data_IF_309793294349
#
_entry.id   IF_309793294349
#
_cell.length_a   1.000
_cell.length_b   1.000
_cell.length_c   1.000
_cell.angle_alpha   90.00
_cell.angle_beta   90.00
_cell.angle_gamma   90.00
#
_symmetry.space_group_name_H-M   'P 1'
#
loop_
_entity.id
_entity.type
_entity.pdbx_description
1 polymer ?
#
# COMPACT_ATOMS: atom_id res chain seq x y z
N UNK A 1 0.43 -5.94 8.72
CA UNK A 1 0.36 -4.72 7.91
C UNK A 1 -0.14 -3.53 8.54
N UNK A 2 -1.28 -3.59 9.66
CA UNK A 2 -1.18 -2.18 9.92
C UNK A 2 -0.37 -1.68 11.54
N UNK A 3 0.00 -2.54 12.17
CA UNK A 3 1.24 -2.42 12.80
C UNK A 3 2.88 -1.94 12.48
N UNK A 4 3.13 -2.88 11.37
CA UNK A 4 4.18 -2.40 10.44
C UNK A 4 4.25 -1.04 10.38
N UNK A 5 3.38 -0.43 9.31
CA UNK A 5 2.71 0.80 8.85
C UNK A 5 3.23 1.81 9.96
N UNK A 6 2.76 1.92 11.16
CA UNK A 6 2.38 2.51 12.32
C UNK A 6 4.03 3.03 12.78
N UNK A 7 4.59 1.44 13.25
CA UNK A 7 6.17 1.55 13.28
C UNK A 7 7.14 2.05 12.52
N UNK A 8 6.93 1.75 11.31
CA UNK A 8 7.16 2.44 10.24
C UNK A 8 7.09 4.16 10.23
N UNK A 9 5.68 4.27 10.33
CA UNK A 9 5.86 5.70 10.30
C UNK A 9 6.20 6.21 11.53
N UNK A 10 6.41 6.04 12.72
CA UNK A 10 6.86 6.97 14.26
C UNK A 10 8.32 6.35 13.69
N UNK A 11 9.13 5.57 13.28
CA UNK A 11 10.37 5.41 12.97
C UNK A 11 11.12 6.64 12.40
N UNK A 12 10.42 6.77 11.28
CA UNK A 12 10.30 7.86 10.13
C UNK A 12 10.05 9.29 10.47
N UNK A 13 9.32 9.25 11.22
CA UNK A 13 9.01 10.60 11.79
C UNK A 13 10.34 10.93 13.14
N UNK A 14 10.93 9.72 14.20
CA UNK A 14 12.17 10.19 14.87
C UNK A 14 12.88 10.20 14.23
N UNK A 15 13.68 9.65 13.52
CA UNK A 15 14.88 9.51 12.60
C UNK A 15 15.27 9.90 11.44
N UNK A 16 14.08 10.15 10.61
CA UNK A 16 14.75 10.67 9.11
C UNK A 16 14.24 11.48 9.01
N UNK A 17 13.23 12.12 9.63
CA UNK A 17 12.12 13.50 9.46
C UNK A 17 13.02 14.30 9.80
N UNK A 18 13.38 16.33 9.08
CA UNK A 18 13.69 17.07 9.53
C UNK A 18 12.54 18.26 9.87
N UNK A 19 12.63 18.72 10.81
CA UNK A 19 11.53 19.81 11.72
C UNK A 19 10.70 20.20 10.18
N UNK A 20 10.85 20.83 9.22
CA UNK A 20 9.72 21.10 8.13
C UNK A 20 9.10 19.69 7.88
N UNK A 21 9.48 18.51 7.44
CA UNK A 21 9.03 17.40 7.31
C UNK A 21 7.96 16.96 8.06
N UNK A 22 8.37 16.84 9.56
CA UNK A 22 7.56 16.37 10.41
C UNK A 22 6.48 17.37 10.56
N UNK A 23 6.85 18.86 10.60
CA UNK A 23 5.22 19.65 10.44
C UNK A 23 4.31 19.48 9.43
N UNK A 24 4.83 19.14 8.10
CA UNK A 24 4.46 18.72 7.34
C UNK A 24 3.68 17.34 7.05
N UNK A 25 4.50 17.06 7.93
CA UNK A 25 3.68 15.12 8.20
C UNK A 25 2.33 15.73 9.09
N UNK A 26 2.76 16.20 10.27
CA UNK A 26 1.44 16.30 11.28
C UNK A 26 0.93 17.11 10.99
N UNK A 27 0.62 17.75 9.89
CA UNK A 27 -0.73 18.84 8.86
C UNK A 27 -1.02 17.86 8.18
N UNK A 28 -0.51 16.50 7.69
CA UNK A 28 -1.09 15.97 6.86
C UNK A 28 -2.09 14.70 7.56
N UNK A 29 -1.31 14.41 9.11
CA UNK A 29 -2.05 13.87 9.81
C UNK A 29 -3.05 14.30 10.32
N UNK A 30 -3.64 15.53 10.75
CA UNK A 30 -4.41 16.40 11.08
C UNK A 30 -5.35 17.13 10.17
N UNK A 31 -4.98 17.39 9.17
CA UNK A 31 -5.49 17.88 7.77
C UNK A 31 -6.61 17.62 7.21
N UNK A 32 -6.84 18.68 6.27
CA UNK A 32 -8.22 18.22 5.79
C UNK A 32 -8.54 16.73 5.03
N UNK A 33 -6.92 16.37 4.60
CA UNK A 33 -6.75 15.01 3.79
C UNK A 33 -6.39 13.74 4.70
N UNK A 34 -6.93 13.81 5.91
CA UNK A 34 -5.90 12.74 7.10
C UNK A 34 -6.75 11.66 6.99
N UNK A 35 -7.99 11.68 6.65
CA UNK A 35 -8.58 10.57 6.28
C UNK A 35 -8.41 9.83 5.49
N UNK A 36 -7.78 10.68 4.25
CA UNK A 36 -6.75 9.83 3.04
C UNK A 36 -5.93 8.37 4.07
N UNK A 37 -5.30 8.90 4.93
CA UNK A 37 -4.02 8.53 5.06
C UNK A 37 -4.52 7.50 6.18
N UNK A 38 -5.16 7.95 7.30
CA UNK A 38 -5.70 6.78 8.16
C UNK A 38 -6.56 5.78 7.14
N UNK A 39 -7.13 6.21 6.73
CA UNK A 39 -8.50 4.85 5.88
C UNK A 39 -7.61 3.89 5.24
N UNK A 40 -6.55 3.94 4.64
CA UNK A 40 -5.69 2.80 3.99
C UNK A 40 -5.50 1.78 4.68
N UNK A 41 -4.39 1.84 6.47
CA UNK A 41 -4.20 1.02 7.08
C UNK A 41 -5.09 0.41 7.44
N UNK A 42 -6.36 1.46 8.30
CA UNK A 42 -7.58 0.79 8.85
C UNK A 42 -8.12 -0.15 7.67
N UNK A 43 -8.48 -0.31 6.34
CA UNK A 43 -9.28 -0.45 5.37
C UNK A 43 -8.70 -1.75 5.30
N UNK A 44 -7.06 -1.77 5.15
CA UNK A 44 -6.36 -3.27 5.06
C UNK A 44 -6.39 -4.13 6.50
N UNK A 45 -6.20 -3.53 7.76
CA UNK A 45 -6.71 -4.24 9.03
C UNK A 45 -8.09 -4.62 9.22
N UNK A 46 -9.20 -3.66 8.49
CA UNK A 46 -10.47 -4.26 8.50
C UNK A 46 -11.07 -5.60 7.52
N UNK A 47 -10.30 -5.72 6.64
CA UNK A 47 -10.10 -7.03 5.26
C UNK A 47 -9.55 -8.11 5.74
N UNK A 48 -8.36 -7.99 6.79
CA UNK A 48 -7.90 -9.04 7.41
C UNK A 48 -8.66 -9.91 8.59
N UNK A 49 -9.23 -8.48 9.45
CA UNK A 49 -10.41 -9.21 10.28
C UNK A 49 -11.92 -9.85 9.80
N UNK A 50 -12.35 -9.44 8.21
CA UNK A 50 -13.32 -10.28 8.15
C UNK A 50 -13.06 -11.16 7.24
N UNK A 51 -11.67 -11.82 6.92
CA UNK A 51 -11.73 -13.27 6.42
C UNK A 51 -11.59 -13.81 7.85
N UNK A 52 -11.61 -13.53 8.86
CA UNK A 52 -11.91 -14.37 10.52
C UNK A 52 -13.09 -15.07 10.25
N UNK A 53 -13.76 -14.38 10.43
CA UNK A 53 -15.27 -14.35 10.37
C UNK A 53 -15.64 -15.83 9.77
N UNK A 54 -16.52 -16.70 10.39
CA UNK A 54 -16.64 -18.05 9.86
C UNK A 54 -17.87 -18.12 8.94
N UNK A 55 -18.59 -16.94 8.85
CA UNK A 55 -19.38 -16.78 7.04
C UNK A 55 -19.14 -16.75 6.28
N UNK A 56 -17.63 -15.56 6.30
CA UNK A 56 -16.93 -15.59 5.04
C UNK A 56 -16.08 -16.31 4.92
N UNK A 57 -15.72 -17.65 5.18
CA UNK A 57 -14.19 -18.56 5.26
C UNK A 57 -15.50 -19.62 4.96
N UNK A 58 -16.80 -19.51 4.78
CA UNK A 58 -17.76 -20.77 4.71
C UNK A 58 -18.01 -20.44 2.82
N UNK A 59 -17.77 -19.33 2.21
CA UNK A 59 -18.78 -18.41 0.96
C UNK A 59 -17.34 -18.54 -0.19
N UNK A 60 -17.21 -19.34 -0.98
CA UNK A 60 -16.17 -19.07 -1.84
C UNK A 60 -16.18 -16.72 -2.53
N UNK A 61 -17.47 -16.72 -2.36
CA UNK A 61 -18.07 -15.34 -3.46
C UNK A 61 -17.28 -14.32 -2.06
N UNK A 62 -17.76 -14.30 -0.83
CA UNK A 62 -17.06 -13.34 -0.13
C UNK A 62 -15.24 -13.30 -0.24
N UNK A 63 -15.02 -14.38 -0.16
CA UNK A 63 -13.20 -14.47 -0.01
C UNK A 63 -12.79 -13.88 -1.67
N UNK A 64 -13.90 -13.91 -2.52
CA UNK A 64 -13.22 -13.76 -4.07
C UNK A 64 -13.24 -11.73 -3.72
N UNK A 65 -14.66 -11.71 -3.27
CA UNK A 65 -14.87 -10.39 -2.77
C UNK A 65 -13.57 -9.37 -2.21
N UNK A 66 -13.15 -9.84 -1.07
CA UNK A 66 -12.16 -9.48 0.21
C UNK A 66 -10.80 -9.73 -0.56
N UNK A 67 -10.46 -10.46 -1.53
CA UNK A 67 -8.96 -10.86 -2.04
C UNK A 67 -8.91 -10.02 -3.15
N UNK A 68 -10.16 -9.13 -3.81
CA UNK A 68 -9.98 -8.25 -4.87
C UNK A 68 -10.31 -6.91 -4.50
N UNK A 69 -11.06 -6.77 -2.95
CA UNK A 69 -10.22 -5.26 -2.64
C UNK A 69 -8.98 -5.35 -2.03
N UNK A 70 -8.11 -6.14 -1.86
CA UNK A 70 -6.96 -5.84 -1.38
C UNK A 70 -6.00 -5.46 -2.49
N UNK A 71 -6.48 -5.64 -4.28
CA UNK A 71 -5.52 -5.17 -5.14
C UNK A 71 -5.94 -3.69 -5.15
N UNK A 72 -7.30 -2.90 -5.00
CA UNK A 72 -7.92 -1.79 -4.64
C UNK A 72 -6.95 -1.03 -3.54
N UNK A 73 -5.97 0.02 -3.74
CA UNK A 73 -5.30 0.54 -3.05
C UNK A 73 -5.91 1.98 -2.73
N UNK A 74 -5.97 2.31 -1.95
CA UNK A 74 -6.70 3.80 -1.18
C UNK A 74 -5.34 4.85 -1.46
N UNK A 75 -4.75 4.60 -1.00
CA UNK A 75 -3.24 5.79 -1.74
C UNK A 75 -3.35 5.96 -3.12
N UNK A 76 -4.07 5.42 -4.25
CA UNK A 76 -3.95 6.03 -5.61
C UNK A 76 -5.35 6.66 -5.59
N UNK A 77 -6.59 6.45 -4.81
CA UNK A 77 -7.73 7.01 -4.84
C UNK A 77 -7.02 8.62 -4.06
N UNK A 78 -6.27 8.08 -2.89
CA UNK A 78 -5.91 9.74 -2.03
C UNK A 78 -5.02 10.35 -2.83
N UNK A 79 -4.19 10.13 -3.71
CA UNK A 79 -3.26 10.70 -4.97
C UNK A 79 -4.36 11.43 -5.54
N UNK A 80 -4.92 10.67 -6.09
CA UNK A 80 -5.60 11.05 -7.45
C UNK A 80 -6.59 12.59 -6.89
N UNK A 81 -7.36 12.03 -5.92
CA UNK A 81 -8.73 13.16 -5.36
C UNK A 81 -7.65 14.43 -4.55
N UNK A 82 -6.78 14.71 -4.22
CA UNK A 82 -5.80 15.38 -3.66
C UNK A 82 -5.36 16.34 -5.01
N UNK A 83 -4.63 15.76 -5.98
CA UNK A 83 -4.33 16.19 -7.63
C UNK A 83 -5.28 16.82 -8.24
N UNK A 84 -6.79 16.48 -7.42
CA UNK A 84 -7.89 17.05 -8.20
C UNK A 84 -7.69 18.66 -7.44
N UNK A 85 -7.87 18.64 -6.10
CA UNK A 85 -7.79 19.37 -5.57
C UNK A 85 -6.98 20.55 -5.01
N UNK A 86 -5.58 19.75 -5.20
CA UNK A 86 -4.64 20.72 -4.99
C UNK A 86 -3.72 21.59 -6.18
N UNK A 87 -3.89 21.43 -7.37
CA UNK A 87 -3.21 22.09 -8.19
C UNK A 87 -4.29 22.60 -9.34
N UNK A 88 -4.53 23.80 -9.24
CA UNK A 88 -3.45 25.35 -9.61
C UNK A 88 -3.78 25.37 -11.08
N UNK A 89 -4.50 26.12 -11.71
CA UNK A 89 -4.72 26.83 -12.86
C UNK A 89 -5.05 25.86 -14.35
N UNK A 90 -5.90 26.13 -14.84
CA UNK A 90 -6.14 25.66 -16.03
C UNK A 90 -4.90 25.86 -17.13
N UNK A 91 -4.21 26.15 -17.05
CA UNK A 91 -2.85 26.83 -17.70
C UNK A 91 -1.75 25.47 -17.69
N UNK A 92 -1.52 24.53 -16.25
CA UNK A 92 -0.60 23.93 -16.00
C UNK A 92 -1.41 22.08 -16.18
N UNK A 93 -1.95 22.13 -17.08
CA UNK A 93 -2.47 21.22 -17.70
C UNK A 93 -1.34 20.55 -18.46
N UNK A 94 -0.01 20.30 -17.92
CA UNK A 94 1.07 19.01 -18.32
C UNK A 94 0.19 17.49 -17.94
N UNK A 95 -0.48 17.01 -18.63
CA UNK A 95 -0.65 15.84 -18.50
C UNK A 95 0.07 14.55 -17.70
N UNK A 96 -0.16 14.16 -16.31
CA UNK A 96 0.79 13.54 -15.77
C UNK A 96 0.12 12.16 -16.34
N UNK A 97 0.66 12.06 -17.77
CA UNK A 97 0.32 11.00 -18.15
C UNK A 97 1.08 9.80 -17.88
N UNK A 98 0.94 8.51 -16.70
CA UNK A 98 1.85 7.44 -16.15
C UNK A 98 1.72 7.27 -17.72
N UNK A 99 3.42 7.18 -17.68
CA UNK A 99 3.64 6.74 -18.86
C UNK A 99 3.70 5.24 -18.78
N UNK A 100 2.84 4.36 -20.42
CA UNK A 100 3.63 3.26 -20.44
C UNK A 100 4.31 2.92 -20.16
N UNK A 101 5.59 3.03 -20.15
CA UNK A 101 6.81 2.58 -19.61
C UNK A 101 6.88 2.39 -17.58
N UNK A 102 6.35 3.59 -17.51
CA UNK A 102 6.18 3.52 -15.77
C UNK A 102 5.44 2.55 -15.49
N UNK A 103 4.13 2.56 -16.26
CA UNK A 103 3.94 1.10 -15.75
C UNK A 103 4.24 -0.05 -15.96
N UNK A 104 4.90 -0.35 -17.05
CA UNK A 104 5.78 -1.79 -17.61
C UNK A 104 6.80 -2.01 -16.51
N UNK A 105 7.53 -0.87 -16.01
CA UNK A 105 8.28 -0.84 -15.42
C UNK A 105 8.11 -1.19 -13.62
N UNK A 106 7.09 -0.76 -13.42
CA UNK A 106 6.32 -1.09 -12.06
C UNK A 106 5.96 -2.53 -11.91
N UNK A 107 5.37 -3.03 -13.44
CA UNK A 107 5.41 -4.45 -13.59
C UNK A 107 6.13 -5.37 -13.31
N UNK A 108 7.66 -5.14 -13.73
CA UNK A 108 8.72 -5.55 -13.66
C UNK A 108 9.47 -6.16 -12.80
N UNK A 109 9.47 -4.99 -12.07
CA UNK A 109 9.93 -5.01 -10.46
C UNK A 109 8.91 -5.62 -9.73
N UNK A 110 8.02 -5.92 -9.91
CA UNK A 110 6.78 -6.50 -9.32
C UNK A 110 7.31 -8.37 -9.15
N UNK A 111 7.32 -8.47 -10.40
CA UNK A 111 7.66 -9.83 -11.30
C UNK A 111 8.97 -10.38 -10.39
N UNK A 112 9.56 -9.37 -10.97
CA UNK A 112 11.53 -10.09 -10.02
C UNK A 112 11.31 -9.96 -8.86
N UNK A 113 10.90 -9.50 -7.77
CA UNK A 113 10.19 -9.19 -6.48
C UNK A 113 9.81 -10.75 -5.95
N UNK A 114 8.54 -10.81 -7.16
CA UNK A 114 7.99 -11.79 -6.84
C UNK A 114 8.56 -13.53 -6.78
N UNK A 115 9.63 -13.63 -7.85
CA UNK A 115 10.02 -14.59 -8.26
C UNK A 115 11.60 -14.74 -7.39
N UNK A 116 12.36 -13.87 -7.36
CA UNK A 116 13.34 -13.82 -5.62
C UNK A 116 12.63 -14.49 -4.53
N UNK A 117 11.37 -13.95 -3.90
CA UNK A 117 10.82 -14.80 -3.16
C UNK A 117 10.40 -16.19 -3.16
N UNK A 118 9.86 -16.74 -4.25
CA UNK A 118 9.28 -18.00 -4.54
C UNK A 118 10.66 -18.61 -4.92
N UNK A 119 11.99 -18.20 -5.57
CA UNK A 119 13.12 -19.10 -5.30
C UNK A 119 14.08 -19.30 -4.02
N UNK A 120 14.04 -17.93 -2.75
CA UNK A 120 14.23 -18.01 -1.85
C UNK A 120 13.63 -19.08 -1.13
N UNK A 121 12.52 -19.33 -1.08
CA UNK A 121 11.52 -20.06 -0.53
C UNK A 121 12.24 -21.60 -0.97
N UNK A 122 11.98 -22.33 -2.33
CA UNK A 122 12.42 -23.40 -2.71
C UNK A 122 13.86 -23.59 -2.24
N UNK A 123 14.68 -22.60 -2.23
CA UNK A 123 16.06 -23.05 -2.01
C UNK A 123 16.12 -22.98 -0.30
N UNK A 124 15.30 -22.21 0.58
CA UNK A 124 15.26 -22.61 2.01
C UNK A 124 14.67 -24.24 2.07
N UNK A 125 13.62 -24.31 1.45
CA UNK A 125 12.93 -25.83 1.51
C UNK A 125 13.88 -27.16 1.26
N UNK A 126 14.31 -27.16 -0.10
CA UNK A 126 15.15 -28.39 -0.22
C UNK A 126 16.39 -27.94 0.80
N UNK A 127 17.18 -26.77 1.33
CA UNK A 127 17.93 -27.25 2.33
C UNK A 127 17.62 -27.76 3.19
N UNK A 128 16.45 -27.78 3.68
CA UNK A 128 15.69 -28.02 5.26
C UNK A 128 15.31 -29.47 4.72
N UNK A 129 15.31 -30.04 3.42
CA UNK A 129 15.17 -31.64 3.35
C UNK A 129 16.32 -32.25 3.02
N UNK A 130 17.63 -31.64 2.93
CA UNK A 130 18.94 -32.00 2.25
C UNK A 130 19.56 -32.14 3.94
N UNK A 131 18.89 -31.62 5.36
CA UNK A 131 19.70 -31.60 6.36
C UNK A 131 19.01 -32.14 7.08
N UNK A 132 17.71 -33.38 6.25
CA UNK A 132 17.15 -34.22 7.47
C UNK A 132 17.37 -35.97 6.70
#
# INVERSE_FOLDING_TARGET
YGIIWFSASIFNYFIEMDEEQKIQFIQRLTGKYSFGLWLQPLFWVLLTQLLRIKLVRKFLIFRLFISISFIVTFERFVIFYTSFYRDYLPSSWTMIGISWWEMLLSALIKMFEFTLIVFLYRYLKNSKIKNR
#
